data_IF_915640782887
#
_entry.id   IF_915640782887
#
_cell.length_a   1.000
_cell.length_b   1.000
_cell.length_c   1.000
_cell.angle_alpha   90.00
_cell.angle_beta   90.00
_cell.angle_gamma   90.00
#
_symmetry.space_group_name_H-M   'P 1'
#
loop_
_entity.id
_entity.type
_entity.pdbx_description
1 polymer ?
#
# COMPACT_ATOMS: atom_id res chain seq x y z
N UNK A 1 -2.50 18.73 -24.58
CA UNK A 1 -3.40 17.58 -24.58
C UNK A 1 -2.72 16.30 -24.85
N UNK A 2 -2.10 15.42 -24.13
CA UNK A 2 -1.80 14.06 -24.48
C UNK A 2 -2.49 13.52 -25.67
N UNK A 3 -2.81 12.95 -26.72
CA UNK A 3 -3.78 11.81 -27.26
C UNK A 3 -4.35 10.64 -26.91
N UNK A 4 -5.45 10.51 -26.96
CA UNK A 4 -5.89 8.69 -26.67
C UNK A 4 -4.93 8.08 -26.77
N UNK A 5 -4.61 7.01 -25.50
CA UNK A 5 -3.13 6.23 -25.38
C UNK A 5 -4.33 4.79 -24.95
N UNK A 6 -3.64 3.84 -25.70
CA UNK A 6 -3.77 2.64 -25.41
C UNK A 6 -2.90 1.88 -24.00
N UNK A 7 -3.87 1.62 -22.68
CA UNK A 7 -2.70 1.00 -21.81
C UNK A 7 -3.28 0.03 -21.30
N UNK A 8 -2.16 -1.09 -20.48
CA UNK A 8 -2.30 -2.36 -20.73
C UNK A 8 -2.12 -2.63 -18.83
N UNK A 9 -2.43 -2.85 -18.19
CA UNK A 9 -2.75 -3.17 -16.23
C UNK A 9 -2.27 -4.65 -16.31
N UNK A 10 -1.28 -4.83 -15.75
CA UNK A 10 -1.34 -6.29 -15.32
C UNK A 10 -1.15 -6.56 -14.19
N UNK A 11 -1.90 -7.11 -13.12
CA UNK A 11 -2.21 -7.08 -11.71
C UNK A 11 -2.93 -8.14 -10.71
N UNK A 12 -1.93 -8.79 -10.09
CA UNK A 12 -2.83 -10.10 -9.27
C UNK A 12 -4.10 -9.60 -8.42
N UNK A 13 -4.07 -8.42 -8.10
CA UNK A 13 -4.50 -8.11 -7.04
C UNK A 13 -5.61 -6.71 -7.92
N UNK A 14 -6.80 -7.44 -8.18
CA UNK A 14 -7.77 -5.81 -8.33
C UNK A 14 -9.21 -5.68 -7.89
N UNK A 15 -10.03 -4.47 -7.96
CA UNK A 15 -11.22 -4.61 -7.18
C UNK A 15 -12.13 -5.97 -7.62
N UNK A 16 -12.37 -6.63 -6.38
CA UNK A 16 -13.30 -5.66 -4.77
C UNK A 16 -12.06 -6.04 -3.63
N UNK A 17 -10.88 -6.46 -4.29
CA UNK A 17 -9.71 -6.75 -3.05
C UNK A 17 -9.28 -5.46 -2.66
N UNK A 18 -8.93 -5.89 -1.08
CA UNK A 18 -8.26 -4.78 -0.62
C UNK A 18 -7.28 -4.97 0.14
N UNK A 19 -5.98 -4.75 -0.83
CA UNK A 19 -5.15 -4.42 -0.55
C UNK A 19 -4.32 -3.26 -1.27
N UNK A 20 -2.96 -2.69 -0.57
CA UNK A 20 -2.59 -1.37 -1.13
C UNK A 20 -2.32 -1.70 -2.90
N UNK A 21 -1.66 -2.97 -3.09
CA UNK A 21 -1.24 -3.16 -4.52
C UNK A 21 -3.16 -3.49 -5.59
N UNK A 22 -3.62 -4.08 -5.23
CA UNK A 22 -5.08 -3.99 -5.86
C UNK A 22 -5.73 -2.53 -5.64
N UNK A 23 -5.56 -1.92 -4.65
CA UNK A 23 -6.03 -0.44 -4.69
C UNK A 23 -5.38 0.31 -5.90
N UNK A 24 -3.85 0.05 -6.05
CA UNK A 24 -3.11 1.05 -6.96
C UNK A 24 -3.75 0.85 -8.29
N UNK A 25 -3.50 -0.63 -8.73
CA UNK A 25 -3.93 -0.94 -9.84
C UNK A 25 -5.17 -0.62 -10.19
N UNK A 26 -6.34 -0.65 -9.38
CA UNK A 26 -8.09 -0.55 -9.23
C UNK A 26 -7.97 1.22 -9.71
N UNK A 27 -7.44 2.18 -8.95
CA UNK A 27 -7.46 3.68 -8.86
C UNK A 27 -6.47 3.89 -10.06
N UNK A 28 -5.83 4.02 -10.38
CA UNK A 28 -4.95 3.89 -12.00
C UNK A 28 -5.74 3.32 -12.85
N UNK A 29 -6.41 2.47 -13.28
CA UNK A 29 -7.16 1.64 -13.84
C UNK A 29 -8.36 3.11 -14.17
N UNK A 30 -9.31 3.26 -13.10
CA UNK A 30 -10.41 4.28 -12.96
C UNK A 30 -9.61 5.38 -13.61
N UNK A 31 -9.11 6.14 -13.45
CA UNK A 31 -8.23 7.25 -13.38
C UNK A 31 -8.25 7.60 -14.97
N UNK A 32 -6.98 6.47 -15.57
CA UNK A 32 -6.68 6.68 -17.13
C UNK A 32 -8.32 6.23 -17.44
N UNK A 33 -9.10 5.73 -17.44
CA UNK A 33 -10.25 5.72 -18.14
C UNK A 33 -10.75 7.46 -18.30
N UNK A 34 -10.91 7.84 -16.61
CA UNK A 34 -12.07 9.19 -16.59
C UNK A 34 -10.96 10.22 -17.66
N UNK A 35 -9.33 10.23 -17.97
CA UNK A 35 -8.94 11.09 -18.59
C UNK A 35 -9.15 10.55 -20.46
N UNK A 36 -9.85 9.83 -20.44
CA UNK A 36 -10.06 9.23 -21.63
C UNK A 36 -9.26 8.12 -22.70
N UNK A 37 -8.60 7.49 -22.07
CA UNK A 37 -7.53 6.40 -22.64
C UNK A 37 -8.44 5.09 -22.87
N UNK A 38 -7.56 4.23 -23.76
CA UNK A 38 -8.37 3.05 -23.89
C UNK A 38 -7.56 2.28 -22.87
N UNK A 39 -8.17 1.61 -21.94
CA UNK A 39 -7.86 0.72 -20.66
C UNK A 39 -7.93 -0.28 -20.80
N UNK A 40 -6.94 -1.25 -20.60
CA UNK A 40 -7.08 -2.96 -20.78
C UNK A 40 -6.64 -3.26 -18.99
N UNK A 41 -7.45 -4.32 -18.83
CA UNK A 41 -7.09 -4.51 -17.46
C UNK A 41 -6.80 -6.38 -17.60
N UNK A 42 -5.61 -6.90 -16.83
CA UNK A 42 -5.52 -8.10 -16.80
C UNK A 42 -5.39 -8.63 -15.67
N UNK A 43 -6.01 -9.60 -14.71
CA UNK A 43 -6.09 -9.70 -13.35
C UNK A 43 -6.20 -11.20 -13.37
N UNK A 44 -5.85 -11.78 -11.77
CA UNK A 44 -6.12 -12.99 -11.05
C UNK A 44 -7.85 -13.38 -11.14
N UNK A 45 -7.71 -14.47 -11.47
CA UNK A 45 -8.89 -15.04 -11.87
C UNK A 45 -9.26 -15.04 -10.33
N UNK A 46 -10.35 -14.24 -10.40
CA UNK A 46 -11.57 -14.26 -8.72
C UNK A 46 -13.41 -14.27 -9.49
N UNK A 47 -14.08 -15.25 -8.34
CA UNK A 47 -14.85 -15.05 -8.62
C UNK A 47 -15.68 -14.02 -8.07
N UNK A 48 -16.12 -13.12 -8.79
CA UNK A 48 -16.92 -11.83 -8.44
C UNK A 48 -17.69 -11.65 -9.89
N UNK A 49 -18.52 -10.96 -9.61
CA UNK A 49 -19.14 -9.96 -10.60
C UNK A 49 -19.25 -8.70 -11.01
N UNK A 50 -18.57 -8.17 -12.04
CA UNK A 50 -17.44 -7.02 -12.52
C UNK A 50 -18.40 -6.25 -13.16
N UNK A 51 -20.10 -6.62 -13.74
CA UNK A 51 -21.31 -6.31 -14.24
C UNK A 51 -21.00 -4.48 -13.59
N UNK A 52 -21.75 -4.27 -12.53
CA UNK A 52 -21.42 -3.01 -11.98
C UNK A 52 -20.41 -1.95 -12.32
N UNK A 53 -19.12 -2.86 -11.57
CA UNK A 53 -17.83 -1.78 -11.92
C UNK A 53 -17.78 -1.58 -13.06
N UNK A 54 -18.01 -2.34 -14.21
CA UNK A 54 -18.22 -2.34 -15.55
C UNK A 54 -19.09 -1.07 -16.50
N UNK A 55 -20.05 -1.49 -15.35
CA UNK A 55 -21.29 -0.09 -15.89
C UNK A 55 -20.66 1.50 -15.47
N UNK A 56 -19.74 1.09 -14.79
CA UNK A 56 -19.41 2.46 -14.02
C UNK A 56 -18.04 3.05 -14.92
N UNK A 57 -17.43 2.08 -15.33
CA UNK A 57 -15.80 1.88 -15.69
C UNK A 57 -16.04 0.70 -16.50
N UNK A 58 -16.37 1.44 -18.16
CA UNK A 58 -16.35 0.65 -19.72
C UNK A 58 -15.29 0.06 -19.90
N UNK A 59 -14.29 -0.60 -19.27
CA UNK A 59 -12.72 -0.52 -19.27
C UNK A 59 -13.02 -2.36 -20.05
N UNK A 60 -11.77 -2.29 -20.84
CA UNK A 60 -11.75 -4.30 -21.25
C UNK A 60 -10.84 -4.32 -20.01
N UNK A 61 -11.71 -5.67 -19.39
CA UNK A 61 -11.26 -6.61 -17.80
C UNK A 61 -11.36 -8.07 -18.76
N UNK A 62 -10.21 -8.47 -18.29
CA UNK A 62 -9.94 -10.01 -18.61
C UNK A 62 -9.29 -10.51 -17.21
N UNK A 63 -9.52 -11.97 -17.06
CA UNK A 63 -8.86 -12.68 -16.12
C UNK A 63 -7.96 -14.14 -16.40
N UNK A 64 -7.31 -14.40 -16.11
CA UNK A 64 -6.13 -15.58 -16.14
C UNK A 64 -7.50 -16.45 -15.30
N UNK A 65 -6.73 -18.01 -16.20
CA UNK A 65 -7.61 -18.83 -15.21
C UNK A 65 -7.26 -19.01 -14.22
N UNK A 66 -8.41 -20.11 -13.24
CA UNK A 66 -8.39 -20.06 -11.92
C UNK A 66 -6.61 -21.31 -11.14
N UNK A 67 -6.64 -20.90 -10.09
CA UNK A 67 -5.07 -21.26 -9.60
C UNK A 67 -5.33 -22.99 -10.30
N UNK A 68 -4.17 -23.47 -10.36
CA UNK A 68 -4.04 -24.94 -10.48
C UNK A 68 -3.52 -25.37 -9.05
N UNK A 69 -2.16 -25.00 -8.70
CA UNK A 69 -1.50 -25.38 -7.71
C UNK A 69 -2.63 -25.31 -5.86
N UNK A 70 -2.73 -26.11 -5.37
CA UNK A 70 -3.76 -25.88 -4.62
C UNK A 70 -2.86 -25.14 -3.28
N UNK A 71 -3.33 -24.16 -2.77
CA UNK A 71 -3.20 -23.62 -1.09
C UNK A 71 -3.60 -24.30 -0.36
N UNK A 72 -2.39 -24.65 0.67
CA UNK A 72 -1.64 -26.18 1.24
C UNK A 72 -3.21 -25.66 2.31
N UNK A 73 -3.99 -26.39 3.14
CA UNK A 73 -4.97 -26.43 4.06
C UNK A 73 -5.04 -25.73 5.26
N UNK A 74 -5.31 -25.05 5.85
CA UNK A 74 -4.88 -24.36 7.25
C UNK A 74 -6.13 -25.34 8.51
N UNK A 75 -4.94 -26.37 9.22
CA UNK A 75 -5.75 -27.37 10.27
C UNK A 75 -5.83 -26.87 11.04
N UNK A 76 -7.09 -27.47 11.89
CA UNK A 76 -7.81 -27.01 13.43
C UNK A 76 -6.69 -27.33 14.41
N UNK A 77 -5.58 -28.72 14.32
CA UNK A 77 -4.97 -29.35 15.28
C UNK A 77 -3.55 -28.39 15.05
N UNK A 78 -3.43 -27.76 16.32
CA UNK A 78 -2.03 -27.12 16.29
C UNK A 78 -0.73 -27.60 15.77
N UNK A 79 -0.48 -28.54 16.19
CA UNK A 79 0.68 -29.52 15.34
C UNK A 79 0.66 -29.60 13.92
N UNK A 80 -0.23 -29.71 13.23
CA UNK A 80 -0.30 -29.93 12.16
C UNK A 80 -0.73 -28.45 11.23
N UNK A 81 -1.00 -27.43 12.31
CA UNK A 81 -0.63 -26.41 11.30
C UNK A 81 0.35 -25.70 11.27
N UNK A 82 0.98 -25.84 12.31
CA UNK A 82 2.55 -25.18 12.76
C UNK A 82 3.44 -25.96 11.21
N UNK A 83 3.46 -27.58 11.67
CA UNK A 83 3.89 -28.15 10.51
C UNK A 83 3.93 -27.52 8.80
N UNK A 84 2.35 -27.39 7.99
CA UNK A 84 1.72 -27.40 7.13
C UNK A 84 2.22 -25.58 7.33
N UNK A 85 2.30 -24.51 7.82
CA UNK A 85 2.49 -22.93 7.59
C UNK A 85 4.01 -23.29 7.43
N UNK A 86 5.07 -23.56 8.37
CA UNK A 86 6.07 -23.95 7.71
C UNK A 86 6.60 -24.38 6.88
N UNK A 87 6.00 -25.59 5.72
CA UNK A 87 6.31 -25.90 4.58
C UNK A 87 5.47 -25.21 3.83
N UNK A 88 4.82 -24.19 3.63
CA UNK A 88 3.91 -23.35 2.80
C UNK A 88 5.23 -22.34 2.65
N UNK A 89 5.75 -21.53 3.99
CA UNK A 89 6.78 -21.07 3.99
C UNK A 89 8.12 -21.38 3.26
N UNK A 90 8.55 -22.14 3.64
CA UNK A 90 9.39 -22.83 2.81
C UNK A 90 9.22 -23.29 1.44
N UNK A 91 8.17 -23.48 0.93
CA UNK A 91 7.66 -24.05 -0.26
C UNK A 91 7.55 -22.27 -1.12
N UNK A 92 7.08 -21.19 -0.17
CA UNK A 92 6.98 -19.32 -0.78
C UNK A 92 8.91 -19.23 -0.69
N UNK A 93 9.35 -19.50 0.31
CA UNK A 93 10.70 -19.11 0.31
C UNK A 93 11.52 -19.12 -0.93
N UNK A 94 11.27 -20.68 -1.55
CA UNK A 94 12.46 -21.38 -2.45
C UNK A 94 11.83 -21.48 -3.87
N UNK A 95 10.37 -21.28 -4.02
CA UNK A 95 9.49 -21.33 -5.21
C UNK A 95 8.51 -20.63 -5.67
N UNK A 96 8.34 -19.62 -4.62
CA UNK A 96 7.12 -18.23 -4.86
C UNK A 96 6.00 -19.37 -5.08
N UNK A 97 5.82 -20.40 -4.60
CA UNK A 97 4.63 -21.25 -3.87
C UNK A 97 3.43 -20.63 -3.20
N UNK A 98 2.49 -20.47 -3.80
CA UNK A 98 2.10 -20.95 -4.97
C UNK A 98 1.91 -19.91 -6.35
N UNK A 99 2.42 -18.54 -6.01
CA UNK A 99 2.70 -17.61 -6.98
C UNK A 99 3.29 -17.62 -8.17
N UNK A 100 4.42 -18.62 -8.15
CA UNK A 100 5.05 -19.05 -9.72
C UNK A 100 3.94 -19.09 -10.31
N UNK A 101 3.32 -20.00 -10.41
CA UNK A 101 1.67 -20.28 -11.55
C UNK A 101 1.75 -19.21 -12.12
N UNK A 102 1.39 -18.02 -11.09
CA UNK A 102 1.08 -16.77 -12.05
C UNK A 102 1.88 -15.95 -13.25
N UNK A 103 3.14 -16.94 -13.26
CA UNK A 103 4.25 -16.03 -14.43
C UNK A 103 3.57 -16.76 -15.59
N UNK A 104 3.54 -18.17 -15.32
CA UNK A 104 3.03 -18.82 -16.55
C UNK A 104 1.58 -18.72 -17.35
N UNK A 105 1.01 -18.09 -16.27
CA UNK A 105 -0.49 -17.68 -16.63
C UNK A 105 -0.33 -16.63 -17.41
N UNK A 106 -0.14 -15.22 -16.92
CA UNK A 106 0.55 -14.19 -17.49
C UNK A 106 0.99 -14.30 -18.69
N UNK A 107 2.25 -15.17 -18.77
CA UNK A 107 2.68 -15.37 -20.26
C UNK A 107 1.67 -15.89 -21.05
N UNK A 108 1.01 -17.13 -20.75
CA UNK A 108 -0.27 -17.41 -21.87
C UNK A 108 -1.12 -16.43 -22.15
N UNK A 109 -1.53 -15.58 -21.41
CA UNK A 109 -2.21 -14.31 -21.68
C UNK A 109 -2.23 -13.42 -22.36
N UNK A 110 -0.93 -13.22 -22.66
CA UNK A 110 -0.06 -12.49 -23.15
C UNK A 110 -0.10 -12.71 -24.40
N UNK A 111 0.13 -13.93 -24.73
CA UNK A 111 0.68 -14.65 -26.19
C UNK A 111 0.13 -13.70 -27.24
N UNK A 112 -1.30 -13.22 -27.41
CA UNK A 112 -1.55 -12.75 -28.25
C UNK A 112 -2.03 -10.92 -28.14
N UNK A 113 -1.62 -10.81 -27.34
CA UNK A 113 -1.45 -9.35 -26.62
C UNK A 113 -0.60 -8.18 -27.14
N UNK A 114 -1.03 -7.48 -28.53
CA UNK A 114 -0.09 -6.24 -28.83
C UNK A 114 -0.93 -5.13 -29.05
N UNK A 115 0.37 -3.90 -29.45
CA UNK A 115 -0.29 -2.55 -30.16
C UNK A 115 -0.35 -1.81 -28.72
N UNK A 116 -0.51 -1.84 -27.57
CA UNK A 116 -0.50 -0.51 -26.28
C UNK A 116 0.59 0.07 -26.59
N UNK A 117 0.49 1.52 -25.55
CA UNK A 117 1.34 2.52 -25.86
C UNK A 117 2.45 2.31 -24.45
N UNK A 118 1.37 1.76 -23.62
CA UNK A 118 1.70 1.75 -22.13
C UNK A 118 1.55 0.30 -21.43
N UNK A 119 2.08 -0.54 -21.10
CA UNK A 119 2.02 -1.10 -19.57
C UNK A 119 2.73 -0.86 -18.62
N UNK A 120 2.07 -0.90 -17.51
CA UNK A 120 2.05 -1.27 -16.20
C UNK A 120 1.64 -2.21 -15.53
N UNK A 121 2.70 -2.95 -14.41
CA UNK A 121 2.58 -4.31 -14.33
C UNK A 121 2.91 -4.27 -12.85
N UNK A 122 2.50 -5.11 -11.91
CA UNK A 122 2.55 -4.14 -10.36
C UNK A 122 2.68 -5.83 -9.89
N UNK A 123 3.69 -5.62 -8.73
CA UNK A 123 4.22 -6.40 -7.85
C UNK A 123 3.66 -5.65 -6.65
N UNK A 124 3.16 -6.77 -5.34
CA UNK A 124 3.43 -8.31 -5.36
C UNK A 124 2.14 -8.95 -5.96
N UNK A 125 2.23 -10.32 -6.29
CA UNK A 125 3.93 -11.33 -6.47
C UNK A 125 4.57 -10.69 -7.30
N UNK A 126 5.98 -10.93 -7.67
CA UNK A 126 6.46 -10.50 -8.35
C UNK A 126 6.96 -11.43 -9.28
N UNK A 127 6.40 -12.57 -9.24
CA UNK A 127 5.67 -13.40 -10.40
C UNK A 127 4.73 -12.92 -11.97
N UNK A 128 4.29 -11.84 -11.79
CA UNK A 128 3.65 -11.26 -13.14
C UNK A 128 4.45 -10.58 -13.98
N UNK A 129 5.78 -9.71 -12.86
CA UNK A 129 6.73 -9.24 -13.87
C UNK A 129 7.33 -10.33 -14.90
N UNK A 130 8.17 -11.63 -14.20
CA UNK A 130 8.55 -12.57 -14.37
C UNK A 130 7.56 -12.72 -16.13
N UNK A 131 6.44 -13.25 -15.98
CA UNK A 131 5.18 -13.65 -17.06
C UNK A 131 5.20 -12.43 -18.06
N UNK A 132 5.53 -11.37 -17.90
CA UNK A 132 5.62 -10.50 -18.89
C UNK A 132 6.97 -10.36 -19.21
N UNK A 133 8.07 -10.50 -18.71
CA UNK A 133 9.39 -10.53 -19.24
C UNK A 133 9.75 -11.82 -19.70
N UNK A 134 9.13 -12.50 -19.36
CA UNK A 134 8.88 -13.76 -20.48
C UNK A 134 7.86 -13.71 -21.71
N UNK A 135 7.15 -12.74 -22.06
CA UNK A 135 6.13 -12.86 -23.17
C UNK A 135 7.13 -11.90 -24.09
N UNK A 136 7.59 -10.33 -23.33
CA UNK A 136 8.20 -9.61 -23.87
C UNK A 136 9.39 -10.02 -24.67
N UNK A 137 9.52 -9.61 -25.96
CA UNK A 137 11.21 -10.12 -26.93
C UNK A 137 11.02 -9.11 -28.12
N UNK A 138 11.69 -8.74 -28.90
CA UNK A 138 12.01 -7.89 -29.76
C UNK A 138 10.89 -8.62 -31.44
N UNK A 139 10.67 -9.58 -31.16
CA UNK A 139 8.87 -10.35 -32.18
C UNK A 139 8.02 -9.73 -31.60
N UNK A 140 7.79 -9.87 -30.39
CA UNK A 140 6.46 -9.46 -29.30
C UNK A 140 6.82 -8.55 -28.88
N UNK A 141 6.31 -7.20 -29.18
CA UNK A 141 6.51 -5.80 -28.33
C UNK A 141 4.73 -5.92 -27.75
N UNK A 142 4.81 -6.16 -26.61
CA UNK A 142 3.49 -6.15 -26.10
C UNK A 142 2.89 -4.38 -25.82
N UNK A 143 3.78 -3.24 -25.83
CA UNK A 143 3.83 -1.98 -25.71
C UNK A 143 4.96 -1.57 -25.63
N UNK A 144 4.83 -0.24 -26.19
CA UNK A 144 6.43 0.99 -26.47
C UNK A 144 6.76 0.55 -25.69
N UNK A 145 6.27 0.98 -24.10
CA UNK A 145 6.95 1.49 -23.04
C UNK A 145 6.21 0.18 -22.21
N UNK A 146 6.93 -0.16 -21.20
CA UNK A 146 6.66 -1.49 -19.91
C UNK A 146 7.66 -0.56 -18.76
N UNK A 147 6.56 -0.51 -17.53
CA UNK A 147 6.60 -0.24 -16.06
C UNK A 147 6.25 -0.91 -15.32
N UNK A 148 7.48 -1.54 -14.66
CA UNK A 148 7.27 -2.47 -13.60
C UNK A 148 7.10 -1.95 -12.09
N UNK A 149 5.90 -1.68 -11.53
CA UNK A 149 5.21 -0.84 -10.54
C UNK A 149 6.14 -1.71 -9.48
N UNK A 150 6.91 -1.42 -8.58
CA UNK A 150 7.38 -2.37 -7.36
C UNK A 150 6.87 -1.58 -6.01
N UNK A 151 6.52 -2.23 -5.52
CA UNK A 151 6.20 -1.77 -3.87
C UNK A 151 7.26 -1.65 -3.07
N UNK A 152 7.68 -2.63 -3.00
CA UNK A 152 8.95 -3.26 -1.72
C UNK A 152 10.28 -3.73 -3.01
N UNK A 153 11.17 -3.68 -2.64
CA UNK A 153 12.69 -4.46 -3.17
C UNK A 153 12.33 -5.80 -3.39
N UNK A 154 12.83 -6.65 -4.03
CA UNK A 154 12.31 -7.91 -3.68
C UNK A 154 13.53 -8.90 -3.38
N UNK A 155 15.03 -8.52 -3.71
CA UNK A 155 16.18 -8.82 -3.09
C UNK A 155 16.42 -8.42 -2.31
N UNK A 156 16.27 -7.13 -1.90
CA UNK A 156 16.65 -5.94 -0.88
C UNK A 156 15.48 -6.01 0.03
N UNK A 157 14.58 -6.70 0.09
CA UNK A 157 13.46 -6.72 1.31
C UNK A 157 14.12 -7.16 2.15
N UNK A 158 14.26 -6.03 3.72
CA UNK A 158 14.40 -5.73 4.72
C UNK A 158 13.14 -6.27 5.90
N UNK A 159 12.18 -6.17 5.51
CA UNK A 159 11.09 -6.56 6.22
C UNK A 159 11.08 -8.20 6.75
N UNK A 160 10.88 -8.91 5.83
CA UNK A 160 11.42 -10.24 5.89
C UNK A 160 12.16 -10.95 6.55
N UNK A 161 11.55 -11.70 7.51
CA UNK A 161 12.69 -12.34 8.57
C UNK A 161 13.16 -13.71 7.85
N UNK A 162 13.31 -13.85 6.65
CA UNK A 162 13.98 -14.37 6.12
C UNK A 162 14.32 -13.98 4.47
N UNK A 163 16.01 -14.21 4.08
CA UNK A 163 16.34 -13.84 3.24
C UNK A 163 16.32 -14.83 1.87
N UNK A 164 15.91 -13.84 0.98
CA UNK A 164 15.46 -14.92 -0.47
C UNK A 164 16.32 -15.76 -0.97
N UNK A 165 16.63 -17.15 -1.39
CA UNK A 165 17.56 -17.52 -2.13
C UNK A 165 18.40 -16.70 -3.43
N UNK A 166 19.35 -17.40 -3.64
CA UNK A 166 20.66 -15.74 -4.20
C UNK A 166 20.24 -16.47 -5.63
N UNK A 167 19.66 -17.23 -6.30
CA UNK A 167 18.94 -17.98 -7.18
C UNK A 167 17.98 -16.54 -7.77
N UNK A 168 17.19 -16.34 -6.82
CA UNK A 168 16.13 -14.79 -7.36
C UNK A 168 16.86 -13.77 -7.70
N UNK A 169 17.81 -13.52 -7.92
CA UNK A 169 18.54 -12.18 -8.18
C UNK A 169 18.47 -12.51 -9.46
N UNK A 170 19.27 -13.74 -9.74
CA UNK A 170 18.80 -13.67 -11.69
C UNK A 170 17.44 -13.88 -12.33
N UNK A 171 16.29 -13.67 -11.42
CA UNK A 171 14.84 -12.97 -11.65
C UNK A 171 14.69 -11.90 -11.66
N UNK A 172 15.18 -11.30 -10.61
CA UNK A 172 14.61 -9.99 -10.49
C UNK A 172 15.69 -9.07 -11.25
N UNK A 173 17.01 -9.35 -12.29
CA UNK A 173 17.96 -8.87 -12.69
C UNK A 173 17.18 -8.71 -13.99
N UNK A 174 16.93 -10.10 -14.18
CA UNK A 174 15.93 -10.31 -15.86
C UNK A 174 14.60 -9.39 -15.75
N UNK A 175 13.72 -9.34 -14.80
CA UNK A 175 12.69 -8.42 -15.13
C UNK A 175 13.08 -6.81 -15.57
N UNK A 176 14.23 -6.42 -14.39
CA UNK A 176 14.68 -4.98 -14.47
C UNK A 176 15.31 -5.11 -15.90
N UNK A 177 16.41 -6.08 -16.12
CA UNK A 177 16.62 -5.28 -17.88
C UNK A 177 15.95 -5.41 -19.05
N UNK A 178 14.57 -6.22 -18.64
CA UNK A 178 13.27 -5.83 -20.11
C UNK A 178 12.63 -5.18 -19.47
N UNK A 179 12.53 -4.25 -18.56
CA UNK A 179 11.60 -3.21 -18.33
C UNK A 179 11.95 -2.15 -18.46
N UNK A 180 11.36 -1.03 -19.37
CA UNK A 180 11.65 0.16 -19.58
C UNK A 180 12.15 1.39 -18.39
N UNK A 181 10.80 1.03 -17.66
CA UNK A 181 11.14 1.84 -16.29
C UNK A 181 10.57 0.94 -14.44
N UNK A 182 11.29 1.11 -13.82
CA UNK A 182 10.90 0.64 -12.27
C UNK A 182 10.11 1.29 -11.77
N UNK A 183 8.94 1.60 -11.67
CA UNK A 183 8.31 2.52 -10.56
C UNK A 183 8.70 2.40 -9.19
N UNK A 184 8.80 2.94 -7.80
CA UNK A 184 9.12 2.73 -6.30
C UNK A 184 8.67 3.75 -5.98
N UNK A 185 7.52 3.55 -4.67
CA UNK A 185 6.80 4.20 -4.27
C UNK A 185 7.51 5.58 -3.38
N UNK A 186 9.15 5.43 -2.84
CA UNK A 186 9.26 6.19 -2.37
C UNK A 186 11.35 5.85 -2.55
N UNK A 187 11.79 7.27 -2.70
CA UNK A 187 13.31 7.48 -3.21
C UNK A 187 14.63 6.64 -2.19
N UNK A 188 14.05 6.51 -0.52
CA UNK A 188 14.91 5.33 -0.10
C UNK A 188 14.61 4.05 -0.37
N UNK A 189 13.69 3.41 -0.92
CA UNK A 189 13.56 2.30 -1.48
C UNK A 189 14.35 1.97 -2.40
N UNK A 190 14.82 2.85 -3.30
CA UNK A 190 16.16 3.01 -4.46
C UNK A 190 17.05 2.14 -3.71
N UNK A 191 17.37 2.12 -2.88
CA UNK A 191 19.02 1.63 -2.29
C UNK A 191 19.14 -0.62 -2.28
N UNK A 192 17.58 -0.13 -2.44
CA UNK A 192 17.21 -2.35 -1.92
C UNK A 192 17.32 -2.78 -3.24
N UNK A 193 17.40 -2.00 -4.47
CA UNK A 193 17.75 -2.47 -5.64
C UNK A 193 18.91 -2.32 -6.03
N UNK A 194 19.40 -3.44 -7.26
CA UNK A 194 20.77 -2.93 -7.73
C UNK A 194 21.07 -1.67 -8.68
N UNK A 195 22.37 -1.27 -8.75
CA UNK A 195 22.38 0.26 -8.94
C UNK A 195 22.91 0.25 -10.55
N UNK A 196 22.96 -0.75 -10.94
CA UNK A 196 23.15 -1.05 -12.38
C UNK A 196 21.76 -0.58 -12.81
N UNK A 197 20.15 -0.91 -12.13
CA UNK A 197 19.18 -0.56 -12.26
C UNK A 197 18.77 1.09 -11.99
N UNK A 198 19.26 1.45 -11.55
CA UNK A 198 19.19 3.01 -10.81
C UNK A 198 18.65 4.07 -11.75
N UNK A 199 19.28 3.83 -12.82
CA UNK A 199 19.03 4.91 -14.32
C UNK A 199 17.50 4.57 -14.60
N UNK A 200 17.09 3.61 -14.57
CA UNK A 200 15.36 3.28 -15.02
C UNK A 200 14.47 3.40 -13.75
N UNK A 201 14.69 3.78 -12.25
CA UNK A 201 13.66 3.80 -11.62
C UNK A 201 13.10 5.29 -11.62
N UNK A 202 12.27 5.16 -11.51
CA UNK A 202 11.70 6.25 -11.22
C UNK A 202 10.40 6.62 -9.84
N UNK A 203 10.02 7.48 -9.33
CA UNK A 203 9.62 7.69 -7.88
C UNK A 203 7.81 8.27 -8.03
N UNK A 204 7.00 7.34 -7.98
CA UNK A 204 5.33 7.47 -8.70
C UNK A 204 5.04 6.81 -7.04
N UNK A 205 4.76 7.83 -6.21
CA UNK A 205 3.90 7.70 -5.04
C UNK A 205 2.43 6.73 -4.94
N UNK A 206 2.43 6.45 -3.86
CA UNK A 206 0.63 5.90 -4.05
C UNK A 206 -0.14 6.44 -4.22
N UNK A 207 -1.19 6.93 -5.55
CA UNK A 207 -2.02 7.44 -5.33
C UNK A 207 -3.72 7.54 -5.06
N UNK A 208 -4.53 8.40 -4.44
CA UNK A 208 -5.24 8.41 -3.83
C UNK A 208 -6.66 9.27 -4.72
N UNK A 209 -7.55 8.84 -4.81
CA UNK A 209 -8.91 10.10 -4.51
C UNK A 209 -8.97 10.58 -3.96
N UNK A 210 -9.57 12.04 -3.59
CA UNK A 210 -10.00 12.92 -2.15
C UNK A 210 -9.84 14.31 -3.25
N UNK A 211 -10.92 14.78 -2.14
CA UNK A 211 -11.07 16.36 -2.42
C UNK A 211 -10.13 17.15 -1.15
N UNK A 212 -9.30 17.79 -1.00
CA UNK A 212 -8.73 18.78 -0.29
C UNK A 212 -9.17 19.57 0.07
N UNK A 213 -10.88 19.53 0.16
CA UNK A 213 -12.22 20.86 0.38
C UNK A 213 -12.18 21.06 1.97
N UNK A 214 -11.72 22.07 2.50
CA UNK A 214 -11.24 22.61 3.63
C UNK A 214 -13.02 22.44 4.39
N UNK A 215 -13.54 20.90 4.94
CA UNK A 215 -14.55 21.15 5.52
C UNK A 215 -14.33 21.78 6.71
N UNK A 216 -14.59 22.78 6.77
CA UNK A 216 -14.36 23.90 8.22
C UNK A 216 -14.98 22.87 9.12
N UNK A 217 -14.48 22.26 9.87
CA UNK A 217 -14.94 21.61 11.48
C UNK A 217 -14.35 22.82 12.24
N UNK A 218 -16.22 23.89 13.00
CA UNK A 218 -15.81 24.83 13.81
C UNK A 218 -15.85 23.93 14.72
N UNK A 219 -14.55 24.03 15.13
CA UNK A 219 -14.28 23.25 16.44
C UNK A 219 -14.53 24.13 17.92
N UNK A 220 -15.44 23.46 18.47
CA UNK A 220 -16.07 24.54 19.60
C UNK A 220 -14.61 24.72 20.81
N UNK A 221 -14.45 25.59 20.93
CA UNK A 221 -12.80 26.12 21.62
C UNK A 221 -12.87 25.15 23.43
N UNK A 222 -14.50 25.04 23.60
CA UNK A 222 -14.19 24.70 25.13
C UNK A 222 -14.40 23.15 24.56
N UNK A 223 -14.35 22.27 23.82
CA UNK A 223 -14.18 21.07 23.43
C UNK A 223 -13.13 20.17 24.14
N UNK A 224 -13.27 19.12 24.69
CA UNK A 224 -12.63 18.17 25.05
C UNK A 224 -11.77 17.68 24.00
N UNK A 225 -10.01 17.62 23.88
CA UNK A 225 -9.75 17.26 22.65
C UNK A 225 -9.48 15.97 22.24
N UNK A 226 -9.34 15.88 21.57
CA UNK A 226 -9.74 14.77 20.33
C UNK A 226 -8.63 14.19 19.45
N UNK A 227 -8.01 13.02 20.02
CA UNK A 227 -6.69 12.71 18.99
C UNK A 227 -7.02 10.99 18.41
N UNK A 228 -6.37 10.94 17.55
CA UNK A 228 -6.46 9.55 16.75
C UNK A 228 -5.07 8.96 16.58
N UNK A 229 -5.12 7.49 16.30
CA UNK A 229 -4.27 6.45 15.65
C UNK A 229 -5.11 5.81 14.81
N UNK A 230 -4.45 5.19 13.24
CA UNK A 230 -4.88 4.40 13.00
C UNK A 230 -4.01 3.49 12.33
N UNK A 231 -4.17 2.10 12.75
CA UNK A 231 -2.54 1.12 12.34
C UNK A 231 -2.34 0.07 13.49
N UNK A 232 -1.70 -0.74 12.83
CA UNK A 232 -1.33 -1.80 13.49
C UNK A 232 -0.12 -1.34 14.67
N UNK A 233 -0.15 -2.13 15.47
CA UNK A 233 0.98 -2.09 16.89
C UNK A 233 1.81 -3.22 16.30
N UNK A 234 2.87 -2.99 16.44
CA UNK A 234 4.41 -4.08 16.23
C UNK A 234 5.17 -3.38 17.40
N UNK A 235 5.39 -4.97 18.46
CA UNK A 235 6.44 -4.74 18.87
C UNK A 235 7.89 -4.73 18.66
N UNK A 236 8.41 -3.87 19.58
CA UNK A 236 10.09 -3.43 18.65
C UNK A 236 10.26 -2.08 18.18
N UNK A 237 8.94 -1.59 17.19
CA UNK A 237 8.56 -0.61 16.50
C UNK A 237 7.54 0.32 16.50
N UNK A 238 6.51 0.56 16.24
CA UNK A 238 5.13 1.16 16.77
C UNK A 238 5.05 0.27 18.39
N UNK A 239 5.58 0.27 19.13
CA UNK A 239 5.11 0.05 20.70
C UNK A 239 4.05 1.59 21.43
N UNK A 240 2.61 1.18 21.53
CA UNK A 240 2.19 2.13 22.66
C UNK A 240 2.51 2.52 23.58
N UNK A 241 3.11 0.98 24.50
CA UNK A 241 3.48 1.67 25.84
C UNK A 241 3.80 2.31 26.44
N UNK A 242 4.86 3.14 25.92
CA UNK A 242 5.15 4.73 26.70
C UNK A 242 4.08 6.01 26.48
N UNK A 243 3.79 5.65 25.58
CA UNK A 243 2.38 6.73 25.40
C UNK A 243 1.13 6.47 26.26
N UNK A 244 0.67 4.93 25.94
CA UNK A 244 -0.36 4.54 27.68
C UNK A 244 -0.10 4.66 28.73
N UNK A 245 1.19 4.35 29.09
CA UNK A 245 1.59 4.67 30.56
C UNK A 245 1.63 6.16 31.16
N UNK A 246 1.81 6.88 30.44
CA UNK A 246 1.79 8.65 30.06
C UNK A 246 0.39 9.06 30.33
N UNK A 247 -0.63 8.64 29.19
CA UNK A 247 -1.82 9.33 29.27
C UNK A 247 -2.25 8.47 30.48
N UNK A 248 -2.58 7.43 31.52
CA UNK A 248 -3.11 7.20 32.73
C UNK A 248 -2.74 7.50 34.12
N UNK A 249 -1.31 8.53 33.70
CA UNK A 249 -1.09 9.23 34.80
C UNK A 249 -1.51 10.79 34.29
N UNK A 250 -2.18 11.30 33.51
CA UNK A 250 -2.61 12.64 32.99
C UNK A 250 -3.71 12.86 33.30
N UNK A 251 -3.89 13.81 34.09
CA UNK A 251 -5.36 15.02 35.09
C UNK A 251 -5.88 15.32 33.93
N UNK A 252 -5.21 15.66 32.72
CA UNK A 252 -6.06 16.47 31.68
C UNK A 252 -7.55 15.95 30.80
N UNK A 253 -8.60 16.30 30.46
CA UNK A 253 -9.17 15.84 29.79
C UNK A 253 -8.69 15.89 28.39
N UNK A 254 -9.05 14.50 27.89
CA UNK A 254 -9.01 13.93 26.23
C UNK A 254 -9.78 13.13 26.12
N UNK A 255 -10.08 12.76 24.17
CA UNK A 255 -10.77 11.54 23.69
C UNK A 255 -9.73 11.04 23.28
N UNK A 256 -8.91 9.55 23.36
CA UNK A 256 -7.96 8.83 22.11
C UNK A 256 -8.65 7.90 21.52
N UNK A 257 -8.60 8.25 19.96
CA UNK A 257 -9.56 7.09 19.26
C UNK A 257 -8.61 6.14 18.72
N UNK A 258 -8.46 5.12 18.77
CA UNK A 258 -7.55 3.91 18.17
C UNK A 258 -8.68 3.12 17.36
N UNK A 259 -7.84 3.10 15.86
CA UNK A 259 -8.32 1.87 14.93
C UNK A 259 -7.26 1.03 14.99
N UNK A 260 -7.72 -0.16 15.13
CA UNK A 260 -6.15 -1.80 14.97
C UNK A 260 -6.69 -2.74 14.83
N UNK A 261 -6.21 -3.43 14.20
CA UNK A 261 -6.40 -5.40 14.12
C UNK A 261 -5.81 -5.59 14.78
N UNK A 262 -5.37 -5.29 16.38
CA UNK A 262 -4.61 -6.36 17.61
C UNK A 262 -5.07 -5.29 18.61
N UNK A 263 -6.39 -4.74 18.95
CA UNK A 263 -6.98 -4.27 19.96
C UNK A 263 -6.18 -4.86 21.51
N UNK A 264 -6.02 -6.24 21.37
CA UNK A 264 -5.78 -6.49 22.16
C UNK A 264 -4.40 -5.78 23.43
N UNK A 265 -3.68 -5.56 22.93
CA UNK A 265 -2.45 -4.53 23.36
C UNK A 265 -3.01 -3.54 24.20
N UNK A 266 -4.27 -2.84 23.96
CA UNK A 266 -4.33 -2.16 24.92
C UNK A 266 -5.69 -2.60 25.89
N UNK A 267 -6.13 -3.47 26.25
CA UNK A 267 -7.14 -4.19 26.93
C UNK A 267 -6.91 -3.49 28.34
N UNK A 268 -5.42 -3.71 29.24
CA UNK A 268 -5.14 -3.53 29.94
C UNK A 268 -4.75 -1.63 30.27
N UNK A 269 -5.38 -0.64 29.32
CA UNK A 269 -4.86 0.70 28.91
C UNK A 269 -6.30 1.05 29.37
N UNK A 270 -7.68 0.36 28.62
CA UNK A 270 -9.23 0.64 28.59
C UNK A 270 -9.80 0.58 29.68
N UNK A 271 -9.32 -0.61 30.22
CA UNK A 271 -9.62 -0.18 31.96
C UNK A 271 -9.06 0.16 32.75
N UNK A 272 -8.08 1.22 32.57
CA UNK A 272 -7.61 2.48 33.31
C UNK A 272 -8.06 3.71 32.54
N UNK A 273 -8.63 4.14 31.67
CA UNK A 273 -8.44 5.15 31.04
C UNK A 273 -9.87 5.22 30.46
N UNK A 274 -10.65 4.17 30.92
CA UNK A 274 -12.60 4.12 30.48
C UNK A 274 -12.80 5.09 29.44
N UNK A 275 -13.52 5.72 29.62
CA UNK A 275 -14.40 6.77 29.01
C UNK A 275 -13.09 7.33 27.51
N UNK A 276 -11.63 8.06 28.29
CA UNK A 276 -10.47 8.40 27.43
C UNK A 276 -9.97 8.18 26.39
N UNK A 277 -10.30 6.51 26.66
CA UNK A 277 -9.84 5.67 25.01
C UNK A 277 -10.59 4.82 24.68
N UNK A 278 -11.16 5.13 23.82
CA UNK A 278 -12.02 4.43 22.55
C UNK A 278 -11.13 3.83 21.80
N UNK A 279 -11.64 2.21 21.29
CA UNK A 279 -10.44 1.23 20.24
C UNK A 279 -11.54 0.48 19.80
N UNK A 280 -11.47 0.68 18.52
CA UNK A 280 -12.09 0.33 17.49
C UNK A 280 -11.16 -0.80 16.15
N UNK A 281 -11.76 -1.42 15.96
CA UNK A 281 -11.16 -2.24 14.65
C UNK A 281 -11.33 -1.77 13.44
N UNK A 282 -10.68 -1.92 12.41
CA UNK A 282 -10.46 -1.28 11.38
C UNK A 282 -11.72 -1.21 10.51
N UNK A 283 -11.89 0.42 10.18
CA UNK A 283 -13.66 0.49 9.53
C UNK A 283 -13.33 1.26 8.19
N UNK A 284 -13.81 1.06 7.24
CA UNK A 284 -13.72 1.48 5.79
C UNK A 284 -12.59 2.91 5.34
N UNK A 285 -11.88 3.26 4.53
CA UNK A 285 -10.94 4.03 4.47
C UNK A 285 -11.80 5.54 4.55
N UNK A 286 -12.96 5.52 3.61
CA UNK A 286 -13.77 6.83 3.68
C UNK A 286 -14.46 6.84 5.30
N UNK A 287 -14.63 6.38 5.73
CA UNK A 287 -15.35 6.59 7.24
C UNK A 287 -14.58 7.10 7.94
N UNK A 288 -12.55 6.04 8.23
CA UNK A 288 -12.02 6.67 8.71
C UNK A 288 -11.20 7.61 8.33
N UNK A 289 -11.54 8.47 7.63
CA UNK A 289 -11.04 9.50 6.72
C UNK A 289 -11.97 11.02 7.56
N UNK A 290 -13.62 10.34 7.17
CA UNK A 290 -14.17 11.17 7.83
C UNK A 290 -14.02 11.36 9.79
N UNK A 291 -13.51 10.57 10.28
CA UNK A 291 -13.48 11.00 11.57
C UNK A 291 -12.07 11.28 11.80
N UNK A 292 -11.06 11.05 10.92
CA UNK A 292 -9.41 11.23 11.27
C UNK A 292 -9.80 12.92 11.43
N UNK A 293 -10.45 13.76 9.90
CA UNK A 293 -10.94 15.32 10.02
C UNK A 293 -11.77 15.53 11.03
N UNK A 294 -12.05 15.18 12.15
CA UNK A 294 -13.07 15.49 13.32
C UNK A 294 -12.03 15.95 14.53
N UNK A 295 -10.55 15.09 14.20
CA UNK A 295 -9.74 15.27 15.44
C UNK A 295 -9.35 16.28 15.09
N UNK A 296 -8.53 16.88 16.84
CA UNK A 296 -7.65 17.78 16.73
C UNK A 296 -6.15 17.94 16.61
N UNK A 297 -6.01 16.68 16.32
CA UNK A 297 -4.22 16.03 15.88
C UNK A 297 -4.58 14.72 15.74
N UNK A 298 -3.21 13.74 15.09
CA UNK A 298 -3.03 12.80 14.80
C UNK A 298 -1.97 12.51 15.43
N UNK A 299 -1.86 10.76 15.45
CA UNK A 299 -0.34 9.75 16.21
C UNK A 299 0.40 9.60 15.18
N UNK A 300 1.33 9.55 14.91
CA UNK A 300 2.15 8.69 14.30
C UNK A 300 3.06 7.64 15.46
N UNK A 301 3.35 6.49 15.45
CA UNK A 301 4.20 5.53 15.52
C UNK A 301 5.08 5.24 14.77
N UNK A 302 6.22 5.69 14.71
CA UNK A 302 7.30 5.71 14.04
C UNK A 302 7.69 4.21 13.71
N UNK A 303 8.33 3.74 12.70
CA UNK A 303 8.49 2.09 12.40
C UNK A 303 10.51 2.42 12.12
N UNK A 304 10.63 3.81 12.86
CA UNK A 304 12.54 3.23 13.33
C UNK A 304 13.24 2.65 11.75
N UNK A 305 12.43 2.78 10.20
CA UNK A 305 13.22 2.39 9.18
C UNK A 305 12.60 3.13 8.42
N UNK A 306 13.82 3.93 7.18
CA UNK A 306 13.80 5.01 6.08
C UNK A 306 13.70 4.08 4.71
N UNK A 307 13.46 2.84 4.97
CA UNK A 307 12.99 2.05 3.87
C UNK A 307 11.68 2.14 3.10
N UNK A 308 10.78 1.84 4.80
CA UNK A 308 9.06 2.30 4.03
C UNK A 308 8.44 3.43 4.77
N UNK A 309 7.96 3.86 3.82
CA UNK A 309 6.77 5.27 4.41
C UNK A 309 5.61 4.76 4.96
N UNK A 310 5.26 4.66 6.08
CA UNK A 310 3.94 3.66 6.22
C UNK A 310 3.07 4.61 5.11
N UNK A 311 1.94 4.00 4.59
CA UNK A 311 0.83 4.46 3.90
C UNK A 311 -0.12 5.12 4.63
N UNK A 312 -0.12 5.10 6.07
CA UNK A 312 -1.17 5.96 6.48
C UNK A 312 -1.01 7.38 6.87
N UNK A 313 0.65 8.03 6.60
CA UNK A 313 1.02 8.83 6.61
C UNK A 313 0.38 9.80 5.24
N UNK A 314 0.11 8.95 3.89
CA UNK A 314 -0.69 9.91 3.03
C UNK A 314 -2.32 10.14 3.43
N UNK A 315 -2.81 9.12 4.31
CA UNK A 315 -3.98 9.36 4.64
C UNK A 315 -4.23 10.68 5.64
N UNK A 316 -3.31 10.65 6.67
CA UNK A 316 -2.74 12.03 7.35
C UNK A 316 -2.87 13.28 7.12
N UNK A 317 -1.73 13.09 5.78
CA UNK A 317 -1.53 14.17 5.02
C UNK A 317 -2.92 14.84 4.54
N UNK A 318 -3.55 13.82 3.74
CA UNK A 318 -5.11 14.51 3.25
C UNK A 318 -5.51 14.87 4.21
N UNK A 319 -6.02 14.62 5.74
CA UNK A 319 -6.65 15.30 6.66
C UNK A 319 -6.51 16.60 6.98
N UNK A 320 -4.41 17.11 6.80
CA UNK A 320 -4.27 18.23 7.16
C UNK A 320 -4.18 18.81 8.44
N UNK A 321 -4.43 17.44 9.42
CA UNK A 321 -4.23 17.55 10.51
C UNK A 321 -2.68 17.49 10.63
N UNK A 322 -2.70 18.21 12.12
CA UNK A 322 -1.26 17.96 12.92
C UNK A 322 -0.56 17.21 12.80
N UNK A 323 0.05 16.80 13.46
CA UNK A 323 0.69 14.99 13.63
C UNK A 323 2.10 15.14 14.44
N UNK A 324 1.12 14.42 15.79
CA UNK A 324 2.37 14.11 16.79
C UNK A 324 3.16 12.58 16.24
N UNK A 325 4.50 12.82 16.29
CA UNK A 325 5.38 11.79 15.77
C UNK A 325 5.69 11.34 17.41
N UNK A 326 5.72 9.99 17.29
CA UNK A 326 5.68 8.88 18.65
C UNK A 326 7.00 8.00 18.22
N UNK A 327 8.12 8.49 18.59
CA UNK A 327 8.95 7.56 18.39
C UNK A 327 10.33 7.43 19.91
N UNK A 328 11.50 7.05 19.72
CA UNK A 328 12.57 6.49 20.64
C UNK A 328 12.43 7.48 21.48
N UNK A 329 12.52 8.69 21.42
CA UNK A 329 13.09 9.88 21.79
C UNK A 329 11.64 11.36 22.40
N UNK A 330 10.35 9.77 22.02
CA UNK A 330 9.41 10.75 22.60
C UNK A 330 9.28 11.71 23.86
N UNK A 331 8.60 12.95 23.89
CA UNK A 331 9.07 14.08 25.20
C UNK A 331 7.14 13.70 25.47
N UNK A 332 6.96 13.51 26.71
CA UNK A 332 5.67 13.43 27.58
C UNK A 332 4.99 15.18 27.27
N UNK A 333 6.14 16.21 27.09
CA UNK A 333 5.64 17.89 27.28
C UNK A 333 5.17 18.14 25.61
N UNK A 334 5.49 17.18 24.73
CA UNK A 334 4.91 17.45 23.33
C UNK A 334 3.78 16.90 23.24
N UNK A 335 3.08 16.13 23.98
CA UNK A 335 2.12 15.48 23.80
C UNK A 335 1.19 16.74 24.76
N UNK A 336 1.50 17.09 25.61
CA UNK A 336 0.64 17.95 26.66
C UNK A 336 0.61 19.35 25.88
N UNK A 337 1.71 19.33 25.44
CA UNK A 337 1.51 21.22 24.23
C UNK A 337 0.43 20.73 23.18
N UNK A 338 0.63 19.38 22.86
CA UNK A 338 -0.42 19.14 21.51
C UNK A 338 -1.98 19.16 22.00
N UNK A 339 -2.02 18.88 23.12
CA UNK A 339 -3.43 18.72 24.06
C UNK A 339 -3.88 20.04 24.43
N UNK A 340 -3.33 21.23 24.75
CA UNK A 340 -3.26 22.55 24.70
C UNK A 340 -3.55 23.72 23.37
N UNK A 341 -3.26 22.69 22.27
CA UNK A 341 -3.73 23.08 20.69
C UNK A 341 -2.45 23.76 20.24
N UNK A 342 -1.05 23.90 21.33
CA UNK A 342 0.42 24.10 20.57
C UNK A 342 0.93 22.70 19.95
N UNK A 343 0.90 23.00 18.47
CA UNK A 343 1.00 22.07 17.46
C UNK A 343 2.81 22.90 16.66
N UNK A 344 3.54 23.69 17.64
CA UNK A 344 4.74 23.70 16.84
C UNK A 344 5.65 22.54 16.41
N UNK A 345 5.81 21.06 17.50
CA UNK A 345 6.43 20.36 17.33
C UNK A 345 5.49 19.44 16.29
N UNK A 346 4.71 19.92 15.38
CA UNK A 346 3.88 18.75 14.32
C UNK A 346 5.01 18.24 13.60
N UNK A 347 4.65 17.23 13.13
CA UNK A 347 5.65 16.50 11.85
C UNK A 347 5.43 16.96 10.30
N UNK A 348 6.56 17.13 9.72
CA UNK A 348 6.28 18.03 8.78
C UNK A 348 5.82 16.88 7.39
N UNK A 349 4.81 16.84 6.77
CA UNK A 349 4.68 16.07 5.75
C UNK A 349 4.75 16.48 4.74
N UNK A 350 4.42 16.13 3.23
CA UNK A 350 5.32 16.50 2.04
C UNK A 350 3.48 17.19 2.12
N UNK A 351 3.37 17.65 0.55
CA UNK A 351 2.11 17.96 0.23
C UNK A 351 1.01 16.95 -0.44
N UNK A 352 0.17 16.85 0.09
CA UNK A 352 -1.15 15.77 -0.09
C UNK A 352 -1.07 16.00 -1.75
N UNK A 353 -1.44 16.88 -2.32
CA UNK A 353 -1.36 16.64 -3.79
C UNK A 353 -0.37 16.14 -4.53
N UNK A 354 0.68 15.66 -4.58
CA UNK A 354 1.54 14.49 -4.42
C UNK A 354 1.17 13.22 -4.59
N UNK A 355 -0.04 12.76 -3.72
CA UNK A 355 -0.57 11.92 -3.55
C UNK A 355 -2.30 11.87 -4.55
N UNK A 356 -2.11 12.75 -5.01
CA UNK A 356 -3.62 12.83 -6.07
C UNK A 356 -3.75 12.29 -7.22
N UNK A 357 -4.71 11.27 -7.25
CA UNK A 357 -4.68 10.14 -8.53
C UNK A 357 -4.63 10.52 -9.87
N UNK A 358 -4.97 11.73 -10.22
CA UNK A 358 -4.92 12.36 -11.47
C UNK A 358 -3.53 12.94 -11.48
N UNK A 359 -2.79 13.69 -10.30
CA UNK A 359 -0.86 13.59 -10.58
C UNK A 359 -0.45 12.17 -10.59
N UNK A 360 -0.25 11.29 -9.99
CA UNK A 360 0.03 10.37 -10.15
C UNK A 360 0.02 8.88 -11.89
N UNK A 361 -1.53 9.47 -12.53
CA UNK A 361 -1.29 8.89 -13.52
C UNK A 361 -0.69 9.72 -14.65
N UNK A 362 -0.43 11.33 -14.83
CA UNK A 362 0.31 11.55 -15.09
C UNK A 362 1.61 11.25 -15.16
N UNK A 363 2.66 11.25 -14.46
CA UNK A 363 3.84 10.54 -14.06
C UNK A 363 4.16 9.14 -14.53
N UNK A 364 2.96 7.96 -14.69
CA UNK A 364 2.71 7.19 -15.18
C UNK A 364 3.30 7.44 -17.24
N UNK A 365 2.55 8.65 -17.51
CA UNK A 365 1.85 9.01 -19.11
C UNK A 365 2.96 9.56 -19.36
N UNK A 366 4.22 10.50 -18.67
CA UNK A 366 5.44 11.20 -18.53
C UNK A 366 6.37 10.20 -18.99
N UNK A 367 6.34 8.64 -18.96
CA UNK A 367 6.96 8.01 -19.36
C UNK A 367 6.91 7.48 -20.68
N UNK A 368 5.79 7.59 -21.24
CA UNK A 368 5.41 7.56 -22.73
C UNK A 368 6.72 8.54 -23.41
#
# INVERSE_FOLDING_TARGET
MTGRKKILLVSNGFFPEISPRSHRATELAKEFFRQGHEVTVISKYREYDYSDFLKEFPISFKMWNKPILPILPDFKQKYLSVFVRGLSRVLSLFFEYPAIEDMFKVKKMLRNVYGFDLLISFAVPYTVHWGIAWSRSEKHRLSEKWIADCGDPYMGDVLDSFRKPFYFRYMEKWFCRKADFISIPIETAKSGYYSEFHHKIRIIPQGFKFDLKKEGVNQDENSIPAFAYAGTFLQGARNPEPLMQYLTSLELPFKFFVFTNNPDILKKYKLLLNEKLIVSDYIPRQELMGVLRKMNFLINFDNNTKLNSPSKLIDYAITQKPILNINKNFNNEDLKAFLKGDYSKRMSLPDPNQYHIENISHLFLDLL
#
